data_IF_262302465326
#
_entry.id   IF_262302465326
#
_cell.length_a   1.000
_cell.length_b   1.000
_cell.length_c   1.000
_cell.angle_alpha   90.00
_cell.angle_beta   90.00
_cell.angle_gamma   90.00
#
_symmetry.space_group_name_H-M   'P 1'
#
loop_
_entity.id
_entity.type
_entity.pdbx_description
1 polymer ?
#
# COMPACT_ATOMS: atom_id res chain seq x y z
N UNK A 1 -14.18 -1.67 -4.01
CA UNK A 1 -13.06 -1.71 -3.48
C UNK A 1 -12.52 -2.71 -4.59
N UNK A 2 -11.20 -2.89 -4.58
CA UNK A 2 -10.59 -4.11 -5.51
C UNK A 2 -9.88 -4.84 -4.80
N UNK A 3 -9.50 -6.19 -5.20
CA UNK A 3 -9.23 -7.16 -3.96
C UNK A 3 -7.96 -7.73 -5.54
N UNK A 4 -7.14 -8.60 -4.85
CA UNK A 4 -6.01 -9.57 -5.47
C UNK A 4 -5.17 -10.09 -4.61
N UNK A 5 -5.24 -11.33 -4.65
CA UNK A 5 -3.92 -12.56 -3.96
C UNK A 5 -2.93 -12.60 -4.93
N UNK A 6 -1.63 -12.60 -3.72
CA UNK A 6 -0.74 -12.61 -4.38
C UNK A 6 0.84 -12.86 -3.44
N UNK A 7 1.72 -13.56 -3.57
CA UNK A 7 3.37 -13.46 -3.32
C UNK A 7 3.87 -12.43 -3.11
N UNK A 8 4.24 -11.27 -2.56
CA UNK A 8 4.59 -9.99 -2.72
C UNK A 8 6.55 -10.63 -2.63
N UNK A 9 6.85 -9.97 -3.78
CA UNK A 9 8.99 -11.04 -3.83
C UNK A 9 9.06 -9.67 -2.90
N UNK A 10 10.28 -9.77 -1.86
CA UNK A 10 10.67 -9.68 -1.08
C UNK A 10 9.46 -9.14 0.03
N UNK A 11 8.82 -9.68 -0.18
CA UNK A 11 7.94 -9.54 1.62
C UNK A 11 7.42 -8.12 1.61
N UNK A 12 7.29 -7.61 0.20
CA UNK A 12 7.25 -6.19 0.60
C UNK A 12 6.40 -5.58 -0.69
N UNK A 13 5.48 -4.33 -0.53
CA UNK A 13 4.49 -4.09 -1.67
C UNK A 13 4.44 -2.48 -1.10
N UNK A 14 4.28 -1.52 -2.56
CA UNK A 14 5.01 0.03 -2.45
C UNK A 14 3.05 0.32 -2.80
N UNK A 15 2.40 1.64 -2.04
CA UNK A 15 1.75 2.36 -2.23
C UNK A 15 2.32 4.34 -2.76
N UNK A 16 1.77 3.46 -4.07
CA UNK A 16 2.29 5.06 -5.02
C UNK A 16 1.42 5.22 -6.39
N UNK A 17 1.72 6.41 -6.77
CA UNK A 17 1.46 6.78 -7.94
C UNK A 17 1.85 6.26 -9.05
N UNK A 18 1.60 5.33 -9.55
CA UNK A 18 2.64 4.02 -11.43
C UNK A 18 3.24 5.03 -12.10
N UNK A 19 2.16 5.98 -12.64
CA UNK A 19 2.82 7.27 -13.57
C UNK A 19 3.67 8.16 -13.04
N UNK A 20 4.19 8.52 -12.01
CA UNK A 20 5.13 9.09 -11.25
C UNK A 20 6.50 8.76 -11.13
N UNK A 21 7.28 9.51 -12.49
CA UNK A 21 8.88 8.96 -12.52
C UNK A 21 9.37 9.55 -11.72
N UNK A 22 8.86 10.76 -10.58
CA UNK A 22 9.47 11.02 -9.48
C UNK A 22 9.46 10.09 -8.37
N UNK A 23 8.75 9.05 -8.22
CA UNK A 23 8.76 8.50 -7.00
C UNK A 23 9.75 8.26 -5.70
N UNK A 24 9.94 8.36 -4.93
CA UNK A 24 11.19 7.79 -4.06
C UNK A 24 10.58 7.09 -3.21
N UNK A 25 11.17 6.00 -3.31
CA UNK A 25 10.97 4.59 -2.33
C UNK A 25 11.42 5.29 -0.57
N UNK A 26 10.48 5.13 0.49
CA UNK A 26 11.23 5.02 1.44
C UNK A 26 12.35 4.42 1.91
N UNK A 27 13.02 4.86 2.71
CA UNK A 27 14.81 4.24 3.60
C UNK A 27 13.71 3.43 4.43
N UNK A 28 14.28 1.84 4.27
CA UNK A 28 13.80 0.97 5.38
C UNK A 28 13.83 1.63 6.71
N UNK A 29 12.84 1.16 7.63
CA UNK A 29 12.62 1.43 9.18
C UNK A 29 13.42 -0.18 9.63
N UNK A 30 14.23 -0.27 10.73
CA UNK A 30 13.76 -1.83 11.51
C UNK A 30 13.21 -1.44 12.37
N UNK A 31 12.22 -2.75 12.09
CA UNK A 31 11.31 -2.99 12.81
C UNK A 31 9.77 -2.64 12.62
N UNK A 32 9.86 -1.86 11.89
CA UNK A 32 8.62 -1.17 11.17
C UNK A 32 8.25 -1.68 9.99
N UNK A 33 6.74 -1.91 9.80
CA UNK A 33 5.58 -2.54 9.12
C UNK A 33 5.49 -1.50 7.79
N UNK A 34 5.98 -0.13 8.33
CA UNK A 34 5.62 0.62 6.72
C UNK A 34 6.74 1.64 7.14
N UNK A 35 7.21 1.98 5.77
CA UNK A 35 7.79 3.32 6.08
C UNK A 35 7.08 4.04 4.57
N UNK A 36 7.38 5.54 4.81
CA UNK A 36 6.51 6.74 4.29
C UNK A 36 7.45 7.98 3.71
N UNK A 37 7.28 8.51 2.69
CA UNK A 37 7.30 9.58 2.56
C UNK A 37 6.09 10.38 1.61
N UNK A 38 6.34 11.63 1.44
CA UNK A 38 5.48 12.51 0.17
C UNK A 38 5.04 11.74 -0.91
N UNK A 39 5.40 10.79 -1.55
CA UNK A 39 5.29 10.02 -2.92
C UNK A 39 5.05 8.40 -2.70
N UNK A 40 5.09 7.57 -1.50
CA UNK A 40 5.21 6.24 -1.57
C UNK A 40 5.46 6.06 -0.21
N UNK A 41 4.09 5.00 0.17
CA UNK A 41 4.74 3.95 1.30
C UNK A 41 4.76 2.55 0.92
N UNK A 42 5.75 2.51 1.60
CA UNK A 42 6.20 0.63 1.28
C UNK A 42 5.78 -0.07 2.82
N UNK A 43 5.10 -1.32 2.42
CA UNK A 43 4.29 -2.29 3.42
C UNK A 43 4.92 -3.62 2.99
N UNK A 44 5.71 -3.81 4.86
CA UNK A 44 5.90 -5.34 4.67
C UNK A 44 4.89 -6.36 4.62
N UNK A 45 5.05 -7.72 4.30
CA UNK A 45 3.98 -8.62 4.09
C UNK A 45 4.30 -9.86 4.44
N UNK A 46 3.42 -10.65 4.78
CA UNK A 46 4.83 -12.23 4.91
C UNK A 46 5.53 -12.41 3.65
N UNK A 47 6.12 -13.56 3.93
CA UNK A 47 7.25 -13.75 3.37
C UNK A 47 6.06 -15.12 2.00
N UNK A 48 7.10 -14.67 1.18
CA UNK A 48 6.26 -15.22 -0.26
C UNK A 48 6.94 -17.07 0.17
N UNK A 49 7.27 -17.75 0.42
CA UNK A 49 7.71 -18.72 0.83
C UNK A 49 7.03 -19.36 2.26
N UNK A 50 6.24 -18.36 3.20
CA UNK A 50 5.32 -18.24 4.23
C UNK A 50 3.57 -18.41 2.90
N UNK A 51 3.52 -18.48 1.99
CA UNK A 51 2.07 -18.08 1.72
C UNK A 51 1.68 -16.91 0.82
N UNK A 52 0.33 -16.94 -0.21
CA UNK A 52 0.33 -15.69 0.00
C UNK A 52 -0.40 -14.65 0.73
N UNK A 53 -0.62 -13.16 0.16
CA UNK A 53 -0.76 -12.06 0.79
C UNK A 53 -2.39 -11.64 -0.08
N UNK A 54 -3.23 -11.77 0.73
CA UNK A 54 -4.41 -10.66 0.23
C UNK A 54 -4.45 -9.48 0.50
N UNK A 55 -4.66 -8.49 -0.69
CA UNK A 55 -4.56 -6.79 -1.10
C UNK A 55 -5.82 -6.58 -1.29
N UNK A 56 -6.24 -5.40 -0.51
CA UNK A 56 -7.66 -4.64 -1.05
C UNK A 56 -7.07 -3.02 -1.58
N UNK A 57 -7.66 -2.46 -2.13
CA UNK A 57 -7.48 -1.14 -3.04
C UNK A 57 -8.58 -0.68 -2.77
N UNK A 58 -8.86 0.62 -2.03
CA UNK A 58 -9.97 1.23 -2.32
C UNK A 58 -10.73 2.70 -1.70
N UNK A 59 -11.47 3.34 -1.93
CA UNK A 59 -11.97 4.50 -1.56
C UNK A 59 -11.67 4.14 0.12
N UNK A 60 -11.64 5.38 0.94
CA UNK A 60 -11.87 5.60 2.55
C UNK A 60 -13.83 4.88 2.59
N UNK A 61 -13.68 3.83 3.82
CA UNK A 61 -15.04 3.39 3.91
C UNK A 61 -15.42 3.07 5.14
N UNK A 62 -16.00 2.41 6.35
CA UNK A 62 -15.82 1.45 7.17
C UNK A 62 -14.20 1.09 7.43
N UNK A 63 -13.69 0.95 8.47
CA UNK A 63 -12.27 0.12 9.57
C UNK A 63 -12.53 -1.31 8.84
N UNK A 64 -11.50 -2.22 8.16
CA UNK A 64 -12.18 -3.24 7.42
C UNK A 64 -11.80 -4.41 8.81
N UNK A 65 -12.92 -5.05 8.95
CA UNK A 65 -13.11 -6.05 9.86
C UNK A 65 -12.25 -6.86 10.27
N UNK A 66 -11.31 -7.36 11.64
CA UNK A 66 -10.05 -7.88 11.70
C UNK A 66 -8.44 -7.15 11.29
N UNK A 67 -8.55 -6.28 11.12
CA UNK A 67 -7.15 -5.04 10.56
C UNK A 67 -7.56 -4.20 11.97
N UNK A 68 -5.86 -4.12 11.61
CA UNK A 68 -5.51 -3.07 12.74
C UNK A 68 -4.74 -1.61 11.37
N UNK A 69 -5.28 -0.63 11.86
CA UNK A 69 -4.25 0.47 10.95
C UNK A 69 -2.73 0.32 11.47
N UNK A 70 -2.15 0.49 10.53
CA UNK A 70 -0.72 0.47 10.50
C UNK A 70 0.10 1.57 10.12
N UNK A 71 -0.60 2.25 9.33
CA UNK A 71 -0.59 3.71 8.64
C UNK A 71 -1.07 4.69 8.31
N UNK A 72 -1.65 5.56 9.02
CA UNK A 72 -1.89 6.80 8.10
C UNK A 72 -0.85 8.29 8.05
N UNK A 73 -1.32 8.74 6.62
CA UNK A 73 -0.39 9.83 5.85
C UNK A 73 -0.88 10.29 4.88
N UNK A 74 -0.19 11.02 4.00
CA UNK A 74 -0.61 11.83 2.84
C UNK A 74 0.78 11.74 1.66
N UNK A 75 0.24 11.36 0.17
CA UNK A 75 0.92 11.08 -0.48
C UNK A 75 0.61 12.17 -1.68
N UNK A 76 1.23 12.39 -2.56
CA UNK A 76 1.23 13.10 -4.27
C UNK A 76 0.81 12.32 -5.55
N UNK A 77 -0.11 12.68 -5.64
CA UNK A 77 -0.69 11.76 -6.83
C UNK A 77 -0.96 12.77 -8.31
N UNK A 78 0.26 12.98 -8.81
CA UNK A 78 0.60 13.83 -10.25
C UNK A 78 -0.52 13.35 -11.34
N UNK A 79 -0.67 11.99 -11.16
CA UNK A 79 -1.20 11.46 -12.64
C UNK A 79 -2.11 11.32 -12.46
N UNK A 80 -2.88 10.88 -11.27
CA UNK A 80 -4.08 10.62 -11.03
C UNK A 80 -4.79 9.14 -10.87
N UNK A 81 -3.50 8.62 -10.57
CA UNK A 81 -3.82 7.22 -10.12
C UNK A 81 -3.06 6.87 -9.03
N UNK A 82 -3.47 6.17 -8.09
CA UNK A 82 -2.67 5.22 -7.26
C UNK A 82 -2.50 3.87 -7.14
N UNK A 83 -1.51 2.93 -6.97
CA UNK A 83 -1.37 1.77 -7.01
C UNK A 83 -1.10 1.15 -6.16
N UNK A 84 -1.04 -0.31 -6.08
CA UNK A 84 -0.34 -0.99 -5.30
C UNK A 84 0.40 -1.64 -5.96
N UNK A 85 2.06 -2.03 -5.88
CA UNK A 85 2.58 -2.10 -6.31
C UNK A 85 3.97 -2.93 -6.27
N UNK A 86 4.47 -4.23 -6.52
CA UNK A 86 5.63 -4.87 -5.87
C UNK A 86 7.06 -4.32 -6.07
N UNK A 87 7.91 -4.86 -5.55
CA UNK A 87 9.23 -4.73 -5.69
C UNK A 87 9.94 -5.07 -7.09
N UNK A 88 9.35 -5.16 -7.73
CA UNK A 88 9.49 -5.53 -9.19
C UNK A 88 8.95 -4.56 -10.26
N UNK A 89 8.21 -3.55 -9.43
CA UNK A 89 7.38 -2.63 -10.12
C UNK A 89 6.29 -3.21 -10.72
N UNK A 90 5.76 -4.25 -10.39
CA UNK A 90 4.68 -4.83 -11.16
C UNK A 90 3.08 -4.30 -10.22
N UNK A 91 2.51 -4.13 -11.09
CA UNK A 91 1.33 -3.52 -10.40
C UNK A 91 0.43 -4.69 -10.22
N UNK A 92 -0.50 -4.00 -9.25
CA UNK A 92 -1.22 -5.46 -8.53
C UNK A 92 -2.87 -5.11 -8.29
N UNK A 93 -2.52 -3.53 -7.87
CA UNK A 93 -4.29 -3.15 -8.11
C UNK A 93 -3.52 -1.78 -8.70
N UNK A 94 -4.97 -0.97 -9.54
CA UNK A 94 -4.91 0.38 -9.65
C UNK A 94 -6.07 1.45 -9.16
N UNK A 95 -6.50 2.32 -9.03
CA UNK A 95 -7.84 3.09 -8.44
C UNK A 95 -7.36 4.67 -8.81
N UNK A 96 -8.47 5.19 -9.92
CA UNK A 96 -8.36 6.02 -10.45
C UNK A 96 -8.88 7.05 -8.78
N UNK A 97 -8.41 8.28 -8.90
CA UNK A 97 -8.06 9.37 -7.88
C UNK A 97 -7.95 10.72 -8.15
N UNK A 98 -8.58 11.64 -7.68
CA UNK A 98 -8.32 13.19 -8.22
C UNK A 98 -6.96 13.31 -8.19
N UNK A 99 -6.29 14.48 -8.94
CA UNK A 99 -4.82 14.87 -9.07
C UNK A 99 -4.62 15.67 -7.83
N UNK A 100 -3.51 15.15 -6.57
CA UNK A 100 -2.82 16.29 -5.75
C UNK A 100 -2.69 15.10 -4.44
N UNK A 101 -2.87 16.00 -3.28
CA UNK A 101 -2.68 15.12 -1.92
C UNK A 101 -3.02 14.10 -1.81
N UNK A 102 -3.17 12.77 -1.22
CA UNK A 102 -4.10 11.86 -1.39
C UNK A 102 -4.07 11.01 0.02
N UNK A 103 -5.03 11.23 1.40
CA UNK A 103 -5.06 10.59 2.38
C UNK A 103 -4.73 8.93 2.23
N UNK A 104 -3.84 8.32 2.49
CA UNK A 104 -3.65 7.06 2.75
C UNK A 104 -3.74 6.35 4.12
N UNK A 105 -4.28 5.68 4.26
CA UNK A 105 -4.64 4.44 5.20
C UNK A 105 -4.30 3.04 4.84
N UNK A 106 -3.39 2.43 5.67
CA UNK A 106 -2.72 0.88 5.79
C UNK A 106 -3.47 0.09 6.65
N UNK A 107 -3.96 -0.95 6.66
CA UNK A 107 -4.25 -1.83 7.55
C UNK A 107 -3.76 -3.27 7.32
N UNK A 108 -3.87 -3.63 8.69
CA UNK A 108 -2.95 -5.09 8.34
C UNK A 108 -3.88 -6.33 9.86
N UNK A 109 -3.53 -7.32 9.27
CA UNK A 109 -3.83 -8.40 10.36
C UNK A 109 -3.02 -8.88 11.51
N UNK A 110 -1.80 -8.64 11.21
CA UNK A 110 -0.63 -8.69 11.30
C UNK A 110 0.76 -7.97 11.56
N UNK A 111 1.30 -7.43 12.66
CA UNK A 111 2.46 -6.14 12.80
C UNK A 111 3.51 -6.58 12.17
N UNK A 112 4.01 -7.72 11.68
CA UNK A 112 5.30 -7.92 11.53
C UNK A 112 4.98 -8.98 9.92
N UNK A 113 4.16 -10.08 10.14
CA UNK A 113 3.70 -11.08 8.95
C UNK A 113 2.81 -10.97 8.56
N UNK A 114 2.14 -9.53 7.86
CA UNK A 114 0.43 -10.01 7.79
C UNK A 114 0.28 -10.45 6.63
N UNK A 115 -0.87 -11.36 6.36
CA UNK A 115 -1.49 -12.19 5.29
C UNK A 115 -2.68 -11.30 4.77
N UNK A 116 -3.24 -10.40 5.37
CA UNK A 116 -4.25 -9.52 5.17
C UNK A 116 -3.58 -7.86 5.01
N UNK A 117 -3.93 -7.01 3.32
CA UNK A 117 -3.59 -5.43 3.54
C UNK A 117 -4.52 -5.20 3.33
N UNK A 118 -5.55 -4.15 3.72
CA UNK A 118 -6.31 -3.07 3.02
C UNK A 118 -5.59 -1.80 3.12
N UNK A 119 -5.93 -1.24 1.72
CA UNK A 119 -4.84 0.16 1.37
C UNK A 119 -6.63 1.33 1.17
N UNK A 120 -6.99 1.85 1.80
CA UNK A 120 -8.15 2.57 1.96
C UNK A 120 -7.41 4.22 1.73
N UNK A 121 -8.18 5.09 0.47
CA UNK A 121 -7.64 6.42 0.06
C UNK A 121 -8.81 7.20 0.27
N UNK A 122 -8.06 8.36 0.46
CA UNK A 122 -9.71 9.39 0.30
C UNK A 122 -8.68 10.81 -0.22
N UNK A 123 -9.51 11.20 -1.41
CA UNK A 123 -8.87 12.63 -1.63
C UNK A 123 -8.88 14.01 -0.58
N UNK A 124 -7.93 15.06 -0.36
CA UNK A 124 -7.65 15.61 0.68
C UNK A 124 -8.87 16.93 -0.21
#
# INVERSE_FOLDING_TARGET
MLQATISPPNAILFVFDPANKNVIIPAYVDGELTAANDTCVSVGTQADVDGETDVSLGFFDEAPVGLQQVFLGTIHIPSGRVGIVTSQFQRVLELEVPIGPLAVMIWADDLRMPARIAVQVKPE
#
